data_IF_942846157877
#
_entry.id   IF_942846157877
#
_cell.length_a   1.000
_cell.length_b   1.000
_cell.length_c   1.000
_cell.angle_alpha   90.00
_cell.angle_beta   90.00
_cell.angle_gamma   90.00
#
_symmetry.space_group_name_H-M   'P 1'
#
loop_
_entity.id
_entity.type
_entity.pdbx_description
1 polymer ?
#
# COMPACT_ATOMS: atom_id res chain seq x y z
N UNK A 1 -4.57 15.89 -11.44
CA UNK A 1 -4.99 16.07 -9.81
C UNK A 1 -5.15 14.28 -9.46
N UNK A 2 -4.41 13.54 -9.65
CA UNK A 2 -5.03 11.92 -9.29
C UNK A 2 -4.99 12.41 -7.69
N UNK A 3 -6.61 12.80 -7.17
CA UNK A 3 -7.27 12.93 -5.80
C UNK A 3 -7.58 11.43 -5.32
N UNK A 4 -6.86 10.24 -5.82
CA UNK A 4 -7.60 8.76 -5.48
C UNK A 4 -6.06 8.69 -4.71
N UNK A 5 -4.94 9.00 -4.50
CA UNK A 5 -3.42 9.15 -3.91
C UNK A 5 -3.58 9.58 -2.36
N UNK A 6 -4.27 10.91 -1.89
CA UNK A 6 -4.52 11.33 -1.03
C UNK A 6 -5.83 10.77 -0.16
N UNK A 7 -6.87 10.25 -0.75
CA UNK A 7 -7.76 9.43 0.04
C UNK A 7 -7.27 8.05 0.22
N UNK A 8 -6.45 7.28 -0.44
CA UNK A 8 -5.78 6.16 0.30
C UNK A 8 -5.21 6.36 0.93
N UNK A 9 -3.97 7.26 1.19
CA UNK A 9 -3.35 7.47 2.79
C UNK A 9 -3.79 7.68 3.45
N UNK A 10 -5.41 8.60 3.66
CA UNK A 10 -6.20 8.99 4.92
C UNK A 10 -7.01 7.70 4.77
N UNK A 11 -7.19 6.77 4.26
CA UNK A 11 -8.25 5.67 4.45
C UNK A 11 -6.78 4.55 5.46
N UNK A 12 -5.73 4.78 4.90
CA UNK A 12 -4.70 3.99 5.40
C UNK A 12 -4.38 4.53 6.61
N UNK A 13 -4.56 5.19 7.16
CA UNK A 13 -4.26 5.76 8.18
C UNK A 13 -5.27 5.67 9.09
N UNK A 14 -6.62 5.55 8.69
CA UNK A 14 -8.03 5.47 9.61
C UNK A 14 -8.48 4.07 9.76
N UNK A 15 -8.01 2.78 8.55
CA UNK A 15 -8.52 1.63 8.19
C UNK A 15 -7.27 0.92 9.35
N UNK A 16 -7.67 -0.12 9.86
CA UNK A 16 -6.65 -1.06 10.80
C UNK A 16 -6.37 -2.57 9.37
N UNK A 17 -6.06 -2.18 8.37
CA UNK A 17 -5.45 -3.56 7.16
C UNK A 17 -5.07 -4.94 7.47
N UNK A 18 -4.21 -4.71 9.60
CA UNK A 18 -3.73 -5.87 9.80
C UNK A 18 -5.16 -6.74 10.21
N UNK A 19 -4.76 -8.21 10.08
CA UNK A 19 -5.90 -8.94 10.39
C UNK A 19 -6.97 -9.09 8.95
N UNK A 20 -6.77 -8.53 8.15
CA UNK A 20 -7.64 -8.41 7.11
C UNK A 20 -6.77 -9.53 6.11
N UNK A 21 -7.75 -10.86 5.11
CA UNK A 21 -7.55 -11.49 4.29
C UNK A 21 -6.76 -10.58 3.38
N UNK A 22 -6.06 -11.46 2.28
CA UNK A 22 -5.43 -10.39 1.00
C UNK A 22 -6.69 -10.56 0.30
N UNK A 23 -7.85 -11.14 -0.26
CA UNK A 23 -9.28 -10.93 -1.38
C UNK A 23 -9.76 -9.47 -0.50
N UNK A 24 -9.67 -9.45 1.28
CA UNK A 24 -10.45 -8.13 1.92
C UNK A 24 -9.41 -7.08 1.53
N UNK A 25 -8.13 -6.90 1.77
CA UNK A 25 -7.69 -6.08 1.39
C UNK A 25 -7.47 -5.34 -0.12
N UNK A 26 -7.72 -6.35 -1.51
CA UNK A 26 -8.23 -6.53 -2.66
C UNK A 26 -9.36 -5.74 -2.74
N UNK A 27 -10.43 -6.05 -2.22
CA UNK A 27 -11.84 -5.51 -1.91
C UNK A 27 -11.84 -4.07 -1.69
N UNK A 28 -10.98 -3.98 -0.98
CA UNK A 28 -10.76 -2.57 -0.45
C UNK A 28 -10.16 -1.29 -0.98
N UNK A 29 -8.78 -1.93 -1.43
CA UNK A 29 -7.81 -1.07 -2.53
C UNK A 29 -7.70 -1.03 -3.66
N UNK A 30 -8.29 -2.69 -4.08
CA UNK A 30 -8.24 -2.80 -5.73
C UNK A 30 -7.38 -3.83 -6.08
N UNK A 31 -6.35 -4.15 -6.96
CA UNK A 31 -5.91 -5.19 -7.39
C UNK A 31 -4.21 -4.39 -6.35
N UNK A 32 -3.57 -5.48 -6.54
CA UNK A 32 -1.74 -5.00 -6.05
C UNK A 32 -1.34 -4.35 -7.03
N UNK A 33 -0.34 -3.50 -6.96
CA UNK A 33 0.83 -2.82 -8.22
C UNK A 33 1.46 -4.41 -8.16
N UNK A 34 1.74 -4.90 -9.70
CA UNK A 34 2.54 -5.72 -10.08
C UNK A 34 3.90 -5.11 -10.26
N UNK A 35 4.82 -5.31 -9.20
CA UNK A 35 6.14 -4.88 -9.50
C UNK A 35 7.24 -5.59 -8.70
N UNK A 36 8.46 -5.13 -9.16
CA UNK A 36 9.57 -6.12 -8.67
C UNK A 36 10.37 -5.67 -7.30
N UNK A 37 9.73 -4.40 -7.41
CA UNK A 37 10.94 -3.56 -6.30
C UNK A 37 10.36 -3.98 -4.72
N UNK A 38 9.69 -4.00 -4.65
CA UNK A 38 9.43 -4.71 -2.85
C UNK A 38 9.47 -6.17 -3.00
N UNK A 39 9.90 -6.98 -3.62
CA UNK A 39 9.93 -8.56 -3.30
C UNK A 39 9.93 -9.52 -2.27
N UNK A 40 10.08 -8.55 -1.06
CA UNK A 40 10.03 -9.17 0.03
C UNK A 40 8.74 -9.07 0.50
N UNK A 41 7.67 -8.58 -0.32
CA UNK A 41 6.51 -8.32 0.52
C UNK A 41 5.40 -9.37 -0.63
N UNK A 42 4.61 -9.60 -0.08
CA UNK A 42 3.37 -10.14 -0.80
C UNK A 42 2.29 -9.35 -1.43
N UNK A 43 2.15 -7.65 -0.84
CA UNK A 43 1.18 -6.90 -1.57
C UNK A 43 2.13 -5.82 -1.56
N UNK A 44 1.74 -5.11 -2.59
CA UNK A 44 2.64 -3.66 -3.36
C UNK A 44 1.67 -2.72 -3.91
N UNK A 45 1.38 -1.49 -3.08
CA UNK A 45 0.32 -0.37 -3.77
C UNK A 45 1.26 0.69 -3.85
N UNK A 46 1.45 0.80 -5.19
CA UNK A 46 1.37 2.65 -5.31
C UNK A 46 0.57 3.30 -4.60
N UNK A 47 1.23 4.52 -3.75
CA UNK A 47 0.38 5.26 -3.57
C UNK A 47 0.32 6.61 -4.14
N UNK A 48 1.19 6.74 -5.06
CA UNK A 48 1.26 7.93 -5.55
C UNK A 48 2.91 8.55 -5.39
N UNK A 49 2.91 10.22 -6.00
CA UNK A 49 3.95 10.63 -5.67
C UNK A 49 4.07 12.02 -4.81
N UNK A 50 4.70 12.32 -3.27
CA UNK A 50 4.58 13.01 -2.67
C UNK A 50 5.01 14.35 -3.91
N UNK A 51 4.32 15.41 -3.88
CA UNK A 51 4.26 16.55 -4.55
C UNK A 51 5.42 17.79 -3.95
N UNK A 52 6.61 17.79 -3.62
CA UNK A 52 7.37 18.77 -3.07
C UNK A 52 7.99 19.19 -3.46
N UNK A 53 8.17 20.59 -4.15
CA UNK A 53 9.42 21.29 -4.69
C UNK A 53 10.84 20.94 -4.88
N UNK A 54 11.35 19.95 -4.12
CA UNK A 54 12.19 19.36 -4.55
C UNK A 54 12.80 18.06 -4.77
N UNK A 55 11.73 16.95 -4.79
CA UNK A 55 12.07 15.57 -5.01
C UNK A 55 11.15 14.96 -5.55
N UNK A 56 10.99 14.26 -6.48
CA UNK A 56 9.66 13.28 -7.17
C UNK A 56 9.77 11.65 -6.19
N UNK A 57 10.02 12.25 -4.84
CA UNK A 57 10.02 10.47 -4.38
C UNK A 57 8.28 9.92 -4.22
N UNK A 58 8.03 8.40 -4.74
CA UNK A 58 7.41 7.40 -4.73
C UNK A 58 6.96 6.68 -3.52
N UNK A 59 5.31 7.45 -3.21
CA UNK A 59 5.41 6.57 -2.02
C UNK A 59 4.17 5.63 -2.32
N UNK A 60 4.55 4.01 -1.72
CA UNK A 60 4.19 2.89 -1.74
C UNK A 60 4.07 2.61 -0.43
N UNK A 61 2.50 1.39 -0.18
CA UNK A 61 2.19 0.87 0.92
C UNK A 61 2.62 -0.47 0.27
N UNK A 62 3.51 -1.45 1.16
CA UNK A 62 3.84 -2.94 1.08
C UNK A 62 3.30 -3.79 2.23
N UNK A 63 2.90 -4.77 2.16
CA UNK A 63 1.88 -5.58 2.48
C UNK A 63 2.35 -6.76 3.06
N UNK A 64 2.51 -7.69 4.63
CA UNK A 64 2.91 -9.14 4.37
C UNK A 64 1.70 -10.07 4.97
N UNK A 65 1.81 -10.94 4.09
CA UNK A 65 0.51 -11.92 4.68
C UNK A 65 1.19 -13.57 5.88
N UNK A 66 1.08 -13.40 6.71
CA UNK A 66 1.03 -14.62 7.99
C UNK A 66 0.73 -15.66 7.15
N UNK A 67 1.18 -16.82 7.47
CA UNK A 67 0.61 -18.42 7.15
C UNK A 67 -0.78 -18.24 6.57
N UNK A 68 -1.91 -17.93 7.69
CA UNK A 68 -3.28 -17.93 7.41
C UNK A 68 -3.47 -16.90 6.48
N UNK A 69 -2.75 -16.57 5.54
CA UNK A 69 -3.44 -15.74 4.72
C UNK A 69 -4.14 -14.25 5.10
N UNK A 70 -3.24 -13.75 5.83
CA UNK A 70 -4.20 -12.37 6.66
C UNK A 70 -2.90 -11.26 6.76
N UNK A 71 -2.96 -10.10 6.90
CA UNK A 71 -2.04 -9.43 6.87
C UNK A 71 -1.54 -8.94 8.40
N UNK A 72 -0.25 -9.16 8.19
CA UNK A 72 0.59 -9.40 9.84
C UNK A 72 1.22 -8.18 9.74
N UNK A 73 1.82 -7.13 8.76
CA UNK A 73 2.40 -6.64 8.81
C UNK A 73 2.53 -5.68 7.51
N UNK A 74 2.33 -4.04 7.53
CA UNK A 74 1.93 -2.94 6.93
C UNK A 74 2.69 -1.71 7.13
N UNK A 75 3.98 -1.44 5.92
CA UNK A 75 4.47 -0.33 6.14
C UNK A 75 4.08 0.63 4.82
N UNK A 76 4.55 1.91 4.86
CA UNK A 76 4.56 2.97 3.79
C UNK A 76 6.21 3.03 3.85
N UNK A 77 6.39 2.89 2.54
CA UNK A 77 7.70 2.95 2.38
C UNK A 77 8.28 4.82 1.14
N UNK A 78 8.86 5.32 1.19
CA UNK A 78 9.28 6.39 0.03
C UNK A 78 10.49 5.56 -0.11
N UNK A 79 10.75 6.11 -2.05
CA UNK A 79 11.50 6.08 -3.01
C UNK A 79 11.70 6.99 -3.50
#
# INVERSE_FOLDING_TARGET
>A
MDQRVTMVSALLLTHRLEGRTQGEVVDLLGAPTNTDYFGDWDLVYWLGNERGLFGIDSEWLVLRLGPDGRVVERRVVTD
#
